data_IF_312220570636
#
_entry.id   IF_312220570636
#
_cell.length_a   1.000
_cell.length_b   1.000
_cell.length_c   1.000
_cell.angle_alpha   90.00
_cell.angle_beta   90.00
_cell.angle_gamma   90.00
#
_symmetry.space_group_name_H-M   'P 1'
#
loop_
_entity.id
_entity.type
_entity.pdbx_description
1 polymer ?
#
# COMPACT_ATOMS: atom_id res chain seq x y z
N UNK A 1 -11.77 -1.33 42.60
CA UNK A 1 -11.71 -2.11 41.28
C UNK A 1 -11.82 -0.88 40.10
N UNK A 2 -10.60 -0.62 39.72
CA UNK A 2 -10.00 0.56 38.79
C UNK A 2 -10.97 0.36 37.55
N UNK A 3 -12.41 1.20 37.52
CA UNK A 3 -13.00 1.22 36.11
C UNK A 3 -11.70 0.72 34.88
N UNK A 4 -11.99 -0.16 33.90
CA UNK A 4 -11.26 -0.20 32.85
C UNK A 4 -11.84 0.90 31.91
N UNK A 5 -10.77 1.77 31.66
CA UNK A 5 -11.07 2.61 30.06
C UNK A 5 -10.66 1.75 29.08
N UNK A 6 -11.81 2.08 28.42
CA UNK A 6 -11.83 1.89 27.07
C UNK A 6 -12.03 2.70 25.89
N UNK A 7 -11.87 2.44 24.98
CA UNK A 7 -11.77 3.27 23.59
C UNK A 7 -13.72 4.52 23.46
N UNK A 8 -13.32 5.61 23.22
CA UNK A 8 -14.53 5.84 23.28
C UNK A 8 -15.31 7.32 23.72
N UNK A 9 -15.99 8.05 23.15
CA UNK A 9 -16.25 9.48 23.68
C UNK A 9 -16.14 9.72 25.00
N UNK A 10 -15.46 10.97 25.47
CA UNK A 10 -15.81 11.37 26.45
C UNK A 10 -17.04 11.70 27.02
N UNK A 11 -17.59 11.11 29.05
CA UNK A 11 -18.06 11.59 29.05
C UNK A 11 -18.80 13.44 29.59
N UNK A 12 -19.80 13.45 29.67
CA UNK A 12 -19.74 15.15 29.69
C UNK A 12 -18.87 15.66 31.04
N UNK A 13 -18.72 15.36 32.02
CA UNK A 13 -18.04 15.29 33.20
C UNK A 13 -16.66 15.24 32.88
N UNK A 14 -15.71 15.09 31.88
CA UNK A 14 -14.77 14.87 31.39
C UNK A 14 -14.04 13.53 31.49
N UNK A 15 -12.99 13.44 30.69
CA UNK A 15 -11.79 12.30 30.07
C UNK A 15 -11.56 11.99 31.82
N UNK A 16 -11.39 10.33 32.40
CA UNK A 16 -10.19 10.26 33.15
C UNK A 16 -8.99 10.72 33.32
N UNK A 17 -8.33 11.01 34.37
CA UNK A 17 -6.82 11.34 33.89
C UNK A 17 -6.22 10.18 33.59
N UNK A 18 -5.34 10.44 32.72
CA UNK A 18 -4.34 9.26 32.16
C UNK A 18 -3.75 8.82 33.15
N UNK A 19 -3.23 7.16 33.14
CA UNK A 19 -2.33 6.78 34.34
C UNK A 19 -0.78 6.78 33.99
N UNK A 20 -0.44 6.60 32.93
CA UNK A 20 1.39 7.27 32.45
C UNK A 20 1.12 7.98 31.60
N UNK A 21 2.49 8.59 30.85
CA UNK A 21 2.97 8.99 29.92
C UNK A 21 3.71 8.28 29.11
N UNK A 22 3.54 8.00 28.28
CA UNK A 22 4.20 7.43 27.09
C UNK A 22 4.57 7.49 26.29
N UNK A 23 5.83 7.46 25.47
CA UNK A 23 6.71 7.78 24.31
C UNK A 23 6.70 7.21 23.30
N UNK A 24 5.83 7.48 22.48
CA UNK A 24 5.65 6.36 21.20
C UNK A 24 6.45 6.98 19.87
N UNK A 25 6.99 6.34 18.94
CA UNK A 25 7.28 6.87 18.09
C UNK A 25 6.46 6.66 16.59
N UNK A 26 6.14 7.66 16.26
CA UNK A 26 4.85 7.30 15.17
C UNK A 26 5.54 8.09 14.00
N UNK A 27 4.80 8.17 12.94
CA UNK A 27 4.92 9.12 11.49
C UNK A 27 4.08 10.13 11.74
N UNK A 28 4.29 11.06 11.93
CA UNK A 28 3.61 12.44 11.42
C UNK A 28 3.42 12.93 10.12
N UNK A 29 2.40 12.98 9.98
CA UNK A 29 1.72 13.47 8.47
C UNK A 29 1.69 14.87 8.48
N UNK A 30 2.24 15.47 7.43
CA UNK A 30 1.98 16.84 7.26
C UNK A 30 1.06 17.56 6.20
N UNK A 31 1.42 16.55 5.08
CA UNK A 31 0.44 16.75 3.60
C UNK A 31 0.51 15.41 3.50
N UNK A 32 -1.06 15.10 2.96
CA UNK A 32 -1.15 13.67 1.85
C UNK A 32 -2.07 13.93 0.93
N UNK A 33 -1.51 13.50 -0.31
CA UNK A 33 -2.81 13.38 -1.50
C UNK A 33 -2.56 11.68 -1.89
N UNK A 34 -3.44 11.55 -2.45
CA UNK A 34 -3.86 10.03 -3.36
C UNK A 34 -4.17 10.62 -4.96
N UNK A 35 -4.00 9.83 -5.55
CA UNK A 35 -4.47 9.58 -7.03
C UNK A 35 -4.39 8.40 -7.56
N UNK A 36 -5.57 7.71 -8.27
CA UNK A 36 -5.64 6.19 -9.11
C UNK A 36 -4.62 6.82 -10.75
N UNK A 37 -3.85 5.95 -10.61
CA UNK A 37 -2.46 6.05 -11.88
C UNK A 37 -3.03 4.54 -12.52
N UNK A 38 -3.08 5.12 -13.79
CA UNK A 38 -2.94 4.04 -14.68
C UNK A 38 -2.07 3.76 -15.39
N UNK A 39 -0.95 2.39 -15.59
CA UNK A 39 -0.09 2.37 -16.48
C UNK A 39 0.24 1.16 -17.08
N UNK A 40 0.43 1.30 -18.46
CA UNK A 40 0.41 0.38 -19.09
C UNK A 40 2.40 -0.12 -19.04
N UNK A 41 2.21 -1.33 -19.12
CA UNK A 41 4.34 -1.42 -18.96
C UNK A 41 4.25 -2.99 -20.22
N UNK A 42 5.55 -2.83 -20.66
CA UNK A 42 5.93 -4.25 -21.17
C UNK A 42 6.77 -4.89 -20.65
N UNK A 43 6.90 -5.98 -20.49
CA UNK A 43 8.04 -6.95 -20.46
C UNK A 43 8.23 -8.33 -21.25
N UNK A 44 9.72 -8.91 -21.01
CA UNK A 44 9.80 -9.59 -21.51
C UNK A 44 9.70 -10.93 -20.55
N UNK A 45 9.99 -11.84 -20.50
CA UNK A 45 9.82 -12.89 -19.38
C UNK A 45 10.32 -14.45 -20.55
N UNK A 46 11.54 -14.80 -20.29
CA UNK A 46 12.04 -16.02 -21.29
C UNK A 46 11.63 -17.46 -20.59
N UNK A 47 11.32 -18.27 -22.25
CA UNK A 47 10.53 -19.51 -21.62
C UNK A 47 11.13 -20.55 -22.09
N UNK A 48 11.16 -21.94 -21.87
CA UNK A 48 11.91 -23.04 -22.16
C UNK A 48 12.30 -23.52 -20.89
N UNK A 49 12.87 -24.83 -20.95
CA UNK A 49 13.12 -25.66 -20.10
C UNK A 49 15.30 -24.46 -19.41
N UNK A 50 14.95 -24.45 -17.68
CA UNK A 50 15.93 -23.32 -17.06
C UNK A 50 15.96 -21.87 -17.17
N UNK A 51 14.64 -21.77 -18.19
CA UNK A 51 14.46 -20.30 -18.13
C UNK A 51 13.15 -19.96 -16.75
N UNK A 52 12.81 -18.82 -16.98
CA UNK A 52 11.53 -18.04 -15.94
C UNK A 52 10.61 -18.81 -15.71
N UNK A 53 10.18 -19.00 -16.88
CA UNK A 53 8.67 -20.06 -17.17
C UNK A 53 9.18 -21.59 -18.19
N UNK A 54 9.54 -22.17 -17.71
CA UNK A 54 9.95 -23.27 -18.81
C UNK A 54 8.68 -24.71 -19.28
N UNK A 55 7.38 -24.17 -18.34
CA UNK A 55 6.59 -25.17 -18.91
C UNK A 55 5.43 -24.49 -19.61
N UNK A 56 5.32 -25.18 -20.52
CA UNK A 56 3.84 -24.88 -21.57
C UNK A 56 4.12 -24.26 -22.63
N UNK A 57 2.99 -24.54 -23.70
CA UNK A 57 2.57 -23.24 -25.23
C UNK A 57 1.98 -22.16 -24.42
N UNK A 58 2.77 -20.93 -25.25
CA UNK A 58 2.43 -19.57 -25.26
C UNK A 58 1.45 -19.14 -26.26
N UNK A 59 0.38 -18.57 -26.14
CA UNK A 59 0.21 -18.24 -27.12
C UNK A 59 -0.36 -16.08 -27.06
N UNK A 60 -0.43 -15.27 -28.44
CA UNK A 60 -0.88 -14.42 -28.10
C UNK A 60 -2.29 -14.04 -27.78
N UNK A 61 -2.49 -13.18 -26.57
CA UNK A 61 -3.58 -12.98 -26.10
C UNK A 61 -3.96 -13.33 -24.79
N UNK A 62 -3.33 -14.63 -24.62
CA UNK A 62 -3.51 -15.25 -23.48
C UNK A 62 -2.47 -14.16 -22.01
N UNK A 63 -3.52 -14.55 -21.04
CA UNK A 63 -4.09 -13.67 -19.39
C UNK A 63 -2.87 -14.25 -18.95
N UNK A 64 -1.97 -13.54 -18.48
CA UNK A 64 -0.88 -13.98 -17.20
C UNK A 64 -1.54 -13.32 -16.19
N UNK A 65 -1.97 -14.48 -15.02
CA UNK A 65 -1.89 -13.75 -13.65
C UNK A 65 -0.93 -12.58 -12.99
N UNK A 66 -1.42 -11.47 -12.60
CA UNK A 66 -0.74 -10.65 -11.89
C UNK A 66 -1.09 -10.36 -10.64
N UNK A 67 -0.22 -10.07 -9.61
CA UNK A 67 -0.23 -9.43 -8.14
C UNK A 67 0.70 -8.65 -7.83
N UNK A 68 0.74 -7.71 -6.89
CA UNK A 68 1.31 -7.31 -6.15
C UNK A 68 2.74 -8.29 -5.38
N UNK A 69 3.50 -8.59 -5.30
CA UNK A 69 4.76 -9.33 -4.84
C UNK A 69 4.79 -9.28 -3.43
N UNK A 70 5.11 -10.86 -3.18
CA UNK A 70 3.97 -11.25 -1.71
C UNK A 70 5.32 -10.90 -0.55
N UNK A 71 4.66 -9.48 0.50
CA UNK A 71 5.94 -9.03 1.55
C UNK A 71 6.47 -7.91 0.74
N UNK A 72 5.64 -7.40 -0.78
CA UNK A 72 6.49 -5.96 -0.20
C UNK A 72 5.76 -4.69 -0.97
N UNK A 73 5.88 -3.89 -0.90
CA UNK A 73 4.56 -2.64 -0.72
C UNK A 73 5.39 -1.73 -2.24
N UNK A 74 4.40 -1.27 -2.59
CA UNK A 74 4.44 -0.02 -3.42
C UNK A 74 5.67 1.00 -2.84
N UNK A 75 6.81 1.50 -3.39
CA UNK A 75 7.46 2.47 -2.64
C UNK A 75 7.85 3.51 -3.60
N UNK A 76 8.48 4.73 -3.09
CA UNK A 76 8.95 5.90 -3.56
C UNK A 76 10.02 6.19 -3.04
N UNK A 77 11.09 6.68 -4.57
CA UNK A 77 12.23 7.59 -3.67
C UNK A 77 12.08 9.49 -4.21
N UNK A 78 12.27 10.14 -3.71
CA UNK A 78 12.49 11.55 -3.95
C UNK A 78 13.25 11.60 -5.33
N UNK A 79 13.03 12.05 -6.50
CA UNK A 79 13.83 12.54 -7.34
C UNK A 79 14.75 14.14 -7.31
N UNK A 80 13.10 14.70 -6.97
CA UNK A 80 13.57 16.24 -6.64
C UNK A 80 12.87 17.14 -6.01
N UNK A 81 12.96 18.03 -5.17
CA UNK A 81 11.98 18.96 -4.81
C UNK A 81 12.34 20.36 -5.51
N UNK A 82 11.02 20.98 -5.59
CA UNK A 82 11.28 22.24 -5.87
C UNK A 82 10.45 23.07 -4.73
N UNK A 83 11.34 24.37 -4.07
CA UNK A 83 10.64 25.08 -3.18
C UNK A 83 9.46 25.82 -3.73
N UNK A 84 8.16 25.60 -3.30
CA UNK A 84 7.10 26.71 -4.22
C UNK A 84 7.22 27.93 -2.39
N UNK A 85 5.85 28.92 -2.97
CA UNK A 85 5.66 29.81 -2.17
C UNK A 85 4.73 28.90 -0.61
N UNK A 86 4.59 29.35 0.56
CA UNK A 86 3.93 29.13 1.56
C UNK A 86 3.91 27.99 2.19
N UNK A 87 5.43 27.28 2.27
CA UNK A 87 5.72 26.15 2.54
C UNK A 87 5.50 24.86 1.80
N UNK A 88 4.72 25.02 0.51
CA UNK A 88 4.50 23.78 -0.11
C UNK A 88 5.97 23.48 -1.32
N UNK A 89 5.99 22.56 -1.49
CA UNK A 89 7.06 22.15 -2.11
C UNK A 89 6.79 21.09 -3.22
N UNK A 90 7.10 21.12 -4.53
CA UNK A 90 7.04 20.75 -5.94
C UNK A 90 8.04 19.42 -5.80
N UNK A 91 7.02 18.00 -5.24
CA UNK A 91 8.05 17.06 -5.44
C UNK A 91 8.16 16.14 -6.25
N UNK A 92 9.30 15.58 -7.10
CA UNK A 92 9.43 14.29 -8.31
C UNK A 92 9.73 13.24 -7.44
N UNK A 93 8.78 11.92 -7.75
CA UNK A 93 8.71 11.23 -7.00
C UNK A 93 9.29 9.97 -8.38
N UNK A 94 10.21 8.88 -7.84
CA UNK A 94 10.32 7.85 -8.71
C UNK A 94 9.55 6.74 -7.87
N UNK A 95 7.97 6.22 -8.16
CA UNK A 95 7.61 5.16 -7.95
C UNK A 95 7.78 4.14 -8.72
N UNK A 96 7.75 3.58 -7.92
CA UNK A 96 8.36 1.36 -7.55
C UNK A 96 7.10 0.68 -7.22
N UNK A 97 6.55 -0.34 -8.46
CA UNK A 97 5.60 -0.94 -8.05
C UNK A 97 5.88 -2.55 -8.10
N UNK A 98 6.19 -3.37 -7.88
CA UNK A 98 6.75 -4.57 -7.67
C UNK A 98 5.77 -5.90 -7.37
N UNK A 99 5.89 -6.37 -9.16
CA UNK A 99 4.56 -7.43 -9.37
C UNK A 99 4.96 -8.72 -9.95
N UNK A 100 4.43 -9.56 -9.57
CA UNK A 100 4.71 -11.07 -9.68
C UNK A 100 3.62 -11.44 -10.59
N UNK A 101 4.49 -11.85 -11.48
CA UNK A 101 3.48 -12.71 -13.04
C UNK A 101 3.23 -13.90 -12.81
N UNK A 102 2.51 -14.75 -12.88
CA UNK A 102 2.38 -15.90 -13.05
C UNK A 102 2.02 -17.03 -14.04
N UNK A 103 3.49 -17.38 -14.52
CA UNK A 103 3.04 -18.85 -15.78
C UNK A 103 1.71 -19.01 -15.91
N UNK A 104 0.69 -18.71 -16.91
CA UNK A 104 -0.70 -19.15 -17.12
C UNK A 104 -0.68 -20.52 -17.51
N UNK A 105 0.31 -21.27 -17.66
CA UNK A 105 0.79 -22.65 -17.91
C UNK A 105 0.90 -23.54 -16.80
N UNK A 106 1.49 -22.77 -15.46
CA UNK A 106 1.99 -23.39 -14.09
C UNK A 106 1.70 -22.72 -13.62
N UNK A 107 1.25 -22.80 -12.31
CA UNK A 107 0.76 -21.61 -11.32
C UNK A 107 2.04 -21.36 -9.90
N UNK A 108 3.02 -22.68 -10.25
CA UNK A 108 4.61 -22.46 -9.21
C UNK A 108 5.26 -21.41 -10.08
N UNK A 109 5.09 -21.48 -11.40
CA UNK A 109 6.26 -20.60 -12.55
C UNK A 109 6.02 -19.21 -12.03
N UNK A 110 6.69 -18.52 -11.15
CA UNK A 110 6.27 -16.64 -10.97
C UNK A 110 8.03 -16.36 -11.28
N UNK A 111 7.68 -15.34 -12.02
CA UNK A 111 8.68 -13.99 -11.99
C UNK A 111 8.35 -12.47 -11.60
N UNK A 112 9.31 -11.79 -10.90
CA UNK A 112 9.42 -11.19 -10.53
C UNK A 112 9.83 -9.27 -11.52
N UNK A 113 9.00 -8.74 -11.25
CA UNK A 113 9.07 -7.59 -12.25
C UNK A 113 9.07 -6.20 -11.47
N UNK A 114 9.29 -4.91 -11.42
CA UNK A 114 9.84 -3.64 -10.96
C UNK A 114 9.36 -2.75 -11.50
N UNK A 115 8.20 -2.21 -11.64
CA UNK A 115 7.78 -1.10 -12.92
C UNK A 115 7.78 0.15 -12.04
N UNK A 116 8.52 0.60 -12.54
CA UNK A 116 8.64 2.19 -12.46
C UNK A 116 8.31 3.50 -12.80
N UNK A 117 7.29 4.14 -12.46
CA UNK A 117 6.74 5.77 -12.81
C UNK A 117 7.05 7.04 -12.23
N UNK A 118 7.62 8.12 -12.73
CA UNK A 118 7.56 9.56 -12.17
C UNK A 118 6.31 10.22 -11.79
N UNK A 119 5.79 10.47 -10.69
CA UNK A 119 4.99 11.21 -10.10
C UNK A 119 5.29 12.59 -9.69
N UNK A 120 5.13 13.81 -10.07
CA UNK A 120 4.86 15.11 -9.90
C UNK A 120 3.35 15.70 -8.47
N UNK A 121 3.77 16.10 -7.69
CA UNK A 121 2.83 16.64 -6.57
C UNK A 121 3.29 17.77 -5.67
N UNK A 122 2.24 18.90 -5.73
CA UNK A 122 2.63 19.86 -4.89
C UNK A 122 2.12 19.28 -3.59
N UNK A 123 2.97 19.12 -2.35
CA UNK A 123 2.57 19.38 -0.81
C UNK A 123 3.29 19.73 -0.09
N UNK A 124 2.70 20.09 1.13
CA UNK A 124 3.23 20.56 2.37
C UNK A 124 4.50 19.96 3.08
N UNK A 125 5.52 20.24 2.60
CA UNK A 125 6.77 19.06 2.66
C UNK A 125 8.06 19.72 3.23
N UNK A 126 8.25 20.26 4.67
CA UNK A 126 9.40 21.05 4.85
C UNK A 126 10.62 20.20 5.34
N UNK A 127 11.49 21.11 5.05
CA UNK A 127 12.86 20.97 5.51
C UNK A 127 13.19 19.64 6.53
N UNK A 128 13.34 18.56 6.34
CA UNK A 128 13.51 17.10 7.02
C UNK A 128 12.43 16.25 7.21
N UNK A 129 11.55 16.75 6.19
CA UNK A 129 10.38 15.42 5.78
C UNK A 129 10.77 15.36 4.51
N UNK A 130 10.41 13.87 4.63
CA UNK A 130 10.73 12.80 3.46
C UNK A 130 9.08 12.23 2.92
N UNK A 131 8.86 12.54 1.44
CA UNK A 131 7.91 11.81 0.59
C UNK A 131 7.79 10.23 0.80
N UNK A 132 6.60 9.64 1.47
CA UNK A 132 6.14 8.55 1.56
C UNK A 132 4.96 7.37 0.94
N UNK A 133 5.17 6.66 0.26
CA UNK A 133 3.72 6.25 -0.75
C UNK A 133 3.67 4.32 -0.41
N UNK A 134 4.58 4.35 0.82
CA UNK A 134 4.18 2.71 1.35
C UNK A 134 2.36 2.38 1.77
N UNK A 135 1.86 3.44 1.74
CA UNK A 135 0.01 3.43 2.29
C UNK A 135 -0.56 2.61 0.78
N UNK A 136 -0.03 2.59 -0.47
CA UNK A 136 -0.48 2.94 -1.91
C UNK A 136 -0.92 1.70 -1.59
N UNK A 137 -1.59 1.41 -2.71
CA UNK A 137 -2.01 -0.32 -3.15
C UNK A 137 -2.66 -0.82 -4.52
N UNK A 138 -2.17 -1.83 -4.85
CA UNK A 138 -2.66 -2.65 -6.02
C UNK A 138 -3.95 -2.59 -6.31
N UNK A 139 -4.65 -1.58 -7.26
CA UNK A 139 -6.26 -2.07 -7.37
C UNK A 139 -6.92 -2.92 -8.40
N UNK A 140 -5.73 -2.75 -9.49
CA UNK A 140 -6.09 -3.88 -10.75
C UNK A 140 -4.62 -4.19 -11.50
N UNK A 141 -4.44 -5.22 -12.11
CA UNK A 141 -4.07 -5.67 -12.67
C UNK A 141 -4.16 -6.65 -13.86
N UNK A 142 -3.99 -6.64 -14.76
CA UNK A 142 -4.17 -7.55 -16.22
C UNK A 142 -2.85 -7.39 -16.95
N UNK A 143 -2.49 -8.82 -17.21
CA UNK A 143 -1.28 -8.84 -18.28
C UNK A 143 -1.42 -9.73 -19.18
N UNK A 144 -0.91 -9.55 -19.94
CA UNK A 144 -1.59 -10.62 -21.35
C UNK A 144 -0.51 -10.59 -22.35
N UNK A 145 0.09 -12.16 -22.28
CA UNK A 145 1.10 -12.33 -23.51
C UNK A 145 0.85 -11.76 -25.38
N UNK A 146 1.32 -10.31 -25.36
CA UNK A 146 1.67 -9.72 -26.79
C UNK A 146 2.24 -10.10 -27.94
N UNK A 147 3.46 -10.96 -27.44
CA UNK A 147 3.92 -11.54 -28.78
C UNK A 147 4.94 -12.59 -28.12
N UNK A 148 5.07 -13.38 -29.19
CA UNK A 148 5.45 -15.20 -28.88
C UNK A 148 6.84 -15.30 -29.78
N UNK A 149 8.38 -15.39 -29.26
CA UNK A 149 9.65 -15.73 -30.00
C UNK A 149 9.72 -16.72 -29.63
N UNK A 150 11.00 -17.26 -29.89
CA UNK A 150 11.68 -18.48 -29.94
C UNK A 150 11.51 -19.08 -28.45
N UNK A 151 12.12 -18.16 -27.79
CA UNK A 151 13.06 -18.33 -25.92
C UNK A 151 12.26 -17.33 -24.95
N UNK A 152 11.39 -16.77 -25.65
CA UNK A 152 11.01 -15.13 -25.08
C UNK A 152 9.23 -15.51 -25.57
N UNK A 153 8.64 -14.43 -24.16
CA UNK A 153 7.16 -13.75 -24.66
C UNK A 153 7.35 -12.57 -23.89
N UNK A 154 6.59 -11.57 -24.89
CA UNK A 154 6.70 -10.45 -24.16
C UNK A 154 5.17 -10.50 -23.75
N UNK A 155 4.88 -10.27 -22.67
CA UNK A 155 3.84 -9.45 -22.06
C UNK A 155 3.39 -7.96 -21.88
N UNK A 156 2.51 -7.57 -21.77
CA UNK A 156 1.93 -6.18 -21.70
C UNK A 156 0.87 -6.19 -20.53
N UNK A 157 1.41 -5.49 -19.31
CA UNK A 157 0.93 -5.35 -17.92
C UNK A 157 -0.10 -3.88 -17.73
N UNK A 158 -1.08 -4.38 -17.90
CA UNK A 158 -1.64 -2.98 -17.75
C UNK A 158 -2.68 -2.96 -16.14
N UNK A 159 -2.01 -1.94 -15.16
CA UNK A 159 -2.10 -2.19 -13.78
C UNK A 159 -2.40 -0.85 -13.57
N UNK A 160 -3.33 -0.56 -12.34
CA UNK A 160 -4.24 0.27 -11.71
C UNK A 160 -3.95 0.66 -9.80
N UNK A 161 -2.86 1.45 -9.54
CA UNK A 161 -2.53 1.43 -8.55
C UNK A 161 -3.35 2.95 -8.17
N UNK A 162 -3.81 2.90 -6.29
CA UNK A 162 -4.05 3.86 -5.87
C UNK A 162 -3.10 4.77 -5.32
N UNK A 163 -2.63 5.97 -5.88
CA UNK A 163 -1.03 6.17 -5.13
C UNK A 163 -1.40 7.37 -3.89
N UNK A 164 -1.24 6.91 -2.80
CA UNK A 164 -1.26 7.57 -1.45
C UNK A 164 0.22 7.91 -1.53
N UNK A 165 0.70 9.14 -1.79
CA UNK A 165 1.73 10.24 -1.31
C UNK A 165 1.25 11.32 -0.04
N UNK A 166 2.23 11.17 0.96
CA UNK A 166 2.25 11.67 1.94
C UNK A 166 3.61 12.43 2.37
N UNK A 167 3.64 13.19 3.06
CA UNK A 167 4.72 13.47 3.73
C UNK A 167 5.05 13.93 5.21
N UNK A 168 5.90 12.53 5.33
CA UNK A 168 5.90 11.86 6.70
C UNK A 168 7.30 12.64 7.12
N UNK A 169 7.33 12.36 8.91
CA UNK A 169 8.78 12.71 9.78
C UNK A 169 8.34 11.39 10.36
N UNK A 170 8.93 10.60 10.94
CA UNK A 170 9.22 9.91 11.94
C UNK A 170 9.84 11.13 12.96
N UNK A 171 8.79 10.85 14.61
CA UNK A 171 8.95 11.64 15.56
C UNK A 171 8.93 10.90 16.93
N UNK A 172 9.55 11.42 17.93
CA UNK A 172 8.99 10.99 19.11
C UNK A 172 7.72 11.87 19.81
N UNK A 173 7.11 11.22 20.21
CA UNK A 173 6.07 12.11 21.15
C UNK A 173 5.49 11.38 22.56
N UNK A 174 5.48 12.55 23.36
CA UNK A 174 4.80 12.01 24.32
C UNK A 174 3.33 12.27 24.89
N UNK A 175 2.69 11.17 24.82
CA UNK A 175 1.41 10.76 24.78
C UNK A 175 0.36 10.61 26.25
N UNK A 176 0.10 10.60 26.73
CA UNK A 176 -0.86 10.48 28.08
C UNK A 176 -1.67 9.23 27.38
N UNK A 177 -1.42 8.37 28.00
CA UNK A 177 -2.14 7.37 27.99
C UNK A 177 -3.31 6.50 29.02
N UNK A 178 -3.80 6.17 29.09
CA UNK A 178 -4.51 5.23 29.75
C UNK A 178 -4.85 3.57 29.93
N UNK A 179 -3.43 3.39 29.30
CA UNK A 179 -2.72 1.83 28.82
C UNK A 179 -3.37 1.29 27.62
N UNK A 180 -2.79 -0.22 27.74
CA UNK A 180 -3.24 -0.86 26.45
C UNK A 180 -4.69 -1.18 26.24
N UNK A 181 -5.72 -1.38 24.91
CA UNK A 181 -6.51 -1.83 24.63
C UNK A 181 -6.58 -3.44 24.64
N UNK A 182 -7.54 -3.46 25.55
CA UNK A 182 -7.68 -4.96 25.96
C UNK A 182 -8.96 -5.61 24.68
N UNK A 183 -8.79 -6.95 23.65
CA UNK A 183 -9.41 -7.12 22.91
C UNK A 183 -10.84 -7.61 23.93
N UNK A 184 -11.90 -6.78 22.77
CA UNK A 184 -12.99 -7.46 24.12
C UNK A 184 -13.37 -9.67 23.21
N UNK A 185 -13.91 -10.37 24.01
CA UNK A 185 -14.20 -11.48 23.37
C UNK A 185 -14.87 -11.52 22.20
N UNK A 186 -14.92 -12.09 21.30
CA UNK A 186 -16.01 -12.18 20.37
C UNK A 186 -17.50 -12.76 20.65
N UNK A 187 -18.63 -12.19 20.44
CA UNK A 187 -19.54 -12.48 20.34
C UNK A 187 -20.02 -13.63 19.26
N UNK A 188 -20.27 -14.88 19.80
CA UNK A 188 -20.69 -15.96 19.09
C UNK A 188 -22.20 -15.26 18.62
N UNK A 189 -21.80 -15.13 17.22
CA UNK A 189 -23.16 -14.71 16.07
C UNK A 189 -24.54 -15.89 16.68
N UNK A 190 -25.36 -15.68 17.02
CA UNK A 190 -26.50 -16.16 17.85
C UNK A 190 -27.22 -16.54 15.94
N UNK A 191 -27.50 -18.24 15.65
CA UNK A 191 -27.74 -18.76 14.30
C UNK A 191 -28.47 -18.06 13.55
N UNK A 192 -29.01 -16.80 13.70
CA UNK A 192 -30.64 -16.74 13.40
C UNK A 192 -30.45 -14.57 13.13
N UNK A 193 -29.16 -14.26 13.45
CA UNK A 193 -29.60 -12.60 13.39
C UNK A 193 -28.77 -11.86 12.17
N UNK A 194 -28.89 -11.67 10.92
CA UNK A 194 -28.63 -10.67 10.07
C UNK A 194 -28.52 -9.56 10.73
N UNK A 195 -27.42 -8.94 10.29
CA UNK A 195 -26.17 -8.64 10.95
C UNK A 195 -26.25 -7.50 12.46
N UNK A 196 -25.25 -7.25 13.36
CA UNK A 196 -25.22 -6.45 14.75
C UNK A 196 -25.06 -4.77 13.87
N UNK A 197 -25.98 -4.36 14.95
CA UNK A 197 -24.88 -2.54 14.97
C UNK A 197 -23.89 -2.63 15.04
N UNK A 198 -23.08 -1.78 14.17
CA UNK A 198 -22.01 -1.86 14.43
C UNK A 198 -21.53 -1.21 15.91
N UNK A 199 -20.41 -1.42 16.61
CA UNK A 199 -19.52 -1.23 17.65
C UNK A 199 -19.81 0.72 17.48
N UNK A 200 -19.88 1.12 19.26
CA UNK A 200 -20.19 2.47 19.34
C UNK A 200 -19.34 3.22 18.88
N UNK A 201 -18.00 2.66 18.59
CA UNK A 201 -16.77 3.48 18.09
C UNK A 201 -16.78 3.33 16.43
N UNK A 202 -18.33 2.88 15.75
CA UNK A 202 -18.61 3.14 14.40
C UNK A 202 -19.75 4.48 14.11
N UNK A 203 -20.04 4.88 15.08
CA UNK A 203 -21.11 6.16 15.33
C UNK A 203 -20.47 7.19 16.11
#
# INVERSE_FOLDING_TARGET
MANQVNPGPCPPEGCPSPTQIDCIVVDKVYDSCYQIEDRSRITSVTTGVGNEWPTGDFTVGQVVPCALTAGSEISCTEISRVPGEDGFVTITVLVSVPLTLTNPNAEDETVDRVFNFTKTAVLCCPTGVDPDCSRSTLQYCNCVITQVGADTVEVTCDFQVCLVLECILTVQLLVPSYGFCTPAPCTALPPSACPPSPPPQCF
#
